data_IF_762402174272
#
_entry.id   IF_762402174272
#
_cell.length_a   1.000
_cell.length_b   1.000
_cell.length_c   1.000
_cell.angle_alpha   90.00
_cell.angle_beta   90.00
_cell.angle_gamma   90.00
#
_symmetry.space_group_name_H-M   'P 1'
#
loop_
_entity.id
_entity.type
_entity.pdbx_description
1 polymer ?
#
# COMPACT_ATOMS: atom_id res chain seq x y z
N UNK A 1 -11.15 35.49 -9.44
CA UNK A 1 -9.80 35.14 -9.34
C UNK A 1 -8.82 35.07 -8.40
N UNK A 2 -8.95 34.05 -7.74
CA UNK A 2 -8.67 32.33 -8.22
C UNK A 2 -9.67 31.60 -6.86
N UNK A 3 -10.02 30.28 -7.33
CA UNK A 3 -10.38 29.42 -8.08
C UNK A 3 -9.90 28.33 -6.67
N UNK A 4 -10.54 28.22 -5.80
CA UNK A 4 -10.89 26.47 -5.14
C UNK A 4 -9.14 25.78 -5.21
N UNK A 5 -8.21 26.47 -4.63
CA UNK A 5 -7.26 25.03 -4.61
C UNK A 5 -7.22 24.18 -3.39
N UNK A 6 -7.56 22.54 -4.25
CA UNK A 6 -7.67 21.73 -3.35
C UNK A 6 -6.74 21.82 -2.52
N UNK A 7 -6.98 21.61 -1.21
CA UNK A 7 -6.15 21.31 -0.26
C UNK A 7 -5.52 20.14 -0.09
N UNK A 8 -4.65 19.80 -0.67
CA UNK A 8 -3.76 18.83 -0.92
C UNK A 8 -3.67 18.08 0.70
N UNK A 9 -3.62 17.02 1.26
CA UNK A 9 -4.09 16.68 2.09
C UNK A 9 -2.45 15.50 1.93
N UNK A 10 -1.35 15.84 1.88
CA UNK A 10 -0.49 14.75 2.02
C UNK A 10 -0.32 14.11 3.17
N UNK A 11 -2.04 13.25 3.53
CA UNK A 11 -2.21 12.24 3.96
C UNK A 11 -1.32 11.20 3.88
N UNK A 12 -0.81 11.14 5.02
CA UNK A 12 0.28 10.12 5.39
C UNK A 12 -0.75 9.09 6.10
N UNK A 13 -1.30 8.14 4.72
CA UNK A 13 -1.67 6.86 5.56
C UNK A 13 -1.57 6.31 7.03
N UNK A 14 -1.93 6.72 7.67
CA UNK A 14 -2.09 6.79 9.16
C UNK A 14 -3.83 7.40 9.32
N UNK A 15 -4.19 6.03 9.85
CA UNK A 15 -5.58 5.77 10.96
C UNK A 15 -6.80 7.13 10.64
N UNK A 16 -6.85 8.05 9.81
CA UNK A 16 -7.71 9.16 10.30
C UNK A 16 -8.59 9.42 9.12
N UNK A 17 -9.30 7.92 8.65
CA UNK A 17 -10.98 8.14 8.36
C UNK A 17 -11.78 7.30 9.21
N UNK A 18 -11.91 7.92 9.95
CA UNK A 18 -12.52 7.41 11.47
C UNK A 18 -13.91 8.17 11.26
N UNK A 19 -15.20 7.39 10.39
CA UNK A 19 -16.53 7.38 10.44
C UNK A 19 -16.72 6.79 8.90
N UNK A 20 -17.40 5.46 9.33
CA UNK A 20 -18.32 5.16 10.26
C UNK A 20 -18.29 3.18 10.24
N UNK A 21 -18.50 2.92 11.71
CA UNK A 21 -18.67 1.52 11.70
C UNK A 21 -17.61 0.47 11.73
N UNK A 22 -17.23 0.48 12.75
CA UNK A 22 -16.70 -0.87 13.41
C UNK A 22 -16.00 -0.67 15.48
N UNK A 23 -17.11 -1.09 16.10
CA UNK A 23 -16.31 -1.22 17.71
C UNK A 23 -15.80 -2.92 17.61
N UNK A 24 -15.06 -3.10 16.90
CA UNK A 24 -14.61 -4.28 17.40
C UNK A 24 -12.93 -4.17 16.81
N UNK A 25 -11.55 -4.66 17.41
CA UNK A 25 -10.65 -4.52 17.40
C UNK A 25 -9.75 -5.09 16.12
N UNK A 26 -8.74 -4.53 15.86
CA UNK A 26 -8.60 -4.02 14.56
C UNK A 26 -7.54 -5.84 14.11
N UNK A 27 -8.51 -6.78 13.31
CA UNK A 27 -8.24 -8.23 12.74
C UNK A 27 -7.48 -7.50 11.25
N UNK A 28 -6.30 -7.09 11.03
CA UNK A 28 -5.85 -6.51 9.88
C UNK A 28 -5.84 -8.05 8.61
N UNK A 29 -6.79 -7.74 7.69
CA UNK A 29 -6.58 -9.14 6.79
C UNK A 29 -5.75 -8.97 5.64
N UNK A 30 -4.92 -7.97 5.21
CA UNK A 30 -4.40 -7.68 4.35
C UNK A 30 -2.74 -7.20 5.20
N UNK A 31 -1.64 -8.02 4.70
CA UNK A 31 -0.01 -7.40 5.45
C UNK A 31 0.68 -7.23 4.48
N UNK A 32 1.17 -6.10 4.26
CA UNK A 32 2.39 -6.19 2.92
C UNK A 32 3.34 -5.69 3.72
N UNK A 33 4.74 -6.31 3.21
CA UNK A 33 5.81 -6.72 3.49
C UNK A 33 6.78 -6.16 2.10
N UNK A 34 7.31 -4.99 2.87
CA UNK A 34 8.46 -4.03 1.36
C UNK A 34 9.63 -4.41 1.86
N UNK A 35 10.62 -5.13 1.26
CA UNK A 35 12.20 -5.11 1.14
C UNK A 35 12.72 -5.14 -0.36
N UNK A 36 14.13 -5.17 -0.20
CA UNK A 36 15.13 -5.33 -0.81
C UNK A 36 15.72 -6.94 -1.32
N UNK A 37 15.79 -7.06 -2.42
CA UNK A 37 16.10 -8.43 -2.76
C UNK A 37 17.71 -8.35 -3.12
N UNK A 38 18.18 -8.99 -2.56
CA UNK A 38 20.18 -8.93 -2.49
C UNK A 38 20.48 -8.30 -0.65
N UNK A 39 19.86 -7.57 -0.60
CA UNK A 39 20.47 -7.32 0.78
C UNK A 39 19.39 -7.16 2.00
N UNK A 40 18.41 -7.55 1.71
CA UNK A 40 17.35 -7.82 2.61
C UNK A 40 16.88 -6.54 3.62
N UNK A 41 17.02 -5.13 2.81
CA UNK A 41 17.14 -4.12 3.58
C UNK A 41 15.75 -3.76 3.24
N UNK A 42 15.03 -2.97 4.64
CA UNK A 42 13.52 -2.57 4.71
C UNK A 42 13.44 -1.08 3.70
N UNK A 43 12.38 -1.14 3.09
CA UNK A 43 12.22 -0.10 2.22
C UNK A 43 10.95 0.61 2.85
N UNK A 44 10.97 2.22 2.89
CA UNK A 44 9.96 2.95 3.87
C UNK A 44 9.14 3.62 2.60
N UNK A 45 10.17 3.83 1.21
CA UNK A 45 9.72 4.80 0.55
C UNK A 45 8.78 4.26 -0.78
N UNK A 46 8.02 3.27 -0.01
CA UNK A 46 7.46 2.50 -1.35
C UNK A 46 5.55 3.43 -1.55
N UNK A 47 5.33 3.96 -2.09
CA UNK A 47 3.92 4.38 -2.76
C UNK A 47 3.16 3.47 -2.97
N UNK A 48 2.19 2.55 -2.13
CA UNK A 48 1.21 1.70 -2.35
C UNK A 48 -0.22 2.08 -2.23
N UNK A 49 -0.69 1.78 -3.86
CA UNK A 49 -1.94 1.55 -3.99
C UNK A 49 -2.78 1.28 -4.26
N UNK A 50 -4.06 0.88 -3.66
CA UNK A 50 -5.12 -0.28 -3.59
C UNK A 50 -6.26 0.17 -4.29
N UNK A 51 -6.48 -0.77 -5.48
CA UNK A 51 -7.96 -0.14 -6.12
C UNK A 51 -8.91 -1.38 -6.24
N UNK A 52 -10.10 -1.40 -6.09
CA UNK A 52 -11.11 -2.48 -6.31
C UNK A 52 -10.71 -2.78 -7.53
N UNK A 53 -11.53 -3.71 -8.29
CA UNK A 53 -11.89 -4.25 -9.65
C UNK A 53 -12.86 -3.42 -10.34
N UNK A 54 -13.17 -2.15 -9.70
CA UNK A 54 -14.33 -1.22 -9.92
C UNK A 54 -13.74 -0.32 -10.75
N UNK A 55 -12.34 -0.09 -9.74
CA UNK A 55 -10.97 0.89 -10.17
C UNK A 55 -11.57 2.29 -9.33
N UNK A 56 -11.99 1.87 -8.23
CA UNK A 56 -11.86 2.83 -6.76
C UNK A 56 -10.47 2.72 -6.78
N UNK A 57 -10.31 3.51 -6.07
CA UNK A 57 -8.77 3.71 -5.48
C UNK A 57 -9.27 3.74 -4.09
N UNK A 58 -9.11 2.54 -3.00
CA UNK A 58 -9.70 2.69 -1.48
C UNK A 58 -8.31 3.08 -0.75
N UNK A 59 -6.98 2.89 -1.15
CA UNK A 59 -6.29 3.31 -0.12
C UNK A 59 -4.96 3.67 -0.82
N UNK A 60 -4.54 4.84 -1.03
CA UNK A 60 -2.99 5.66 -1.46
C UNK A 60 -2.01 6.04 -0.51
N UNK A 61 -1.15 5.09 -0.17
CA UNK A 61 -0.13 5.43 0.76
C UNK A 61 1.29 6.14 -0.02
N UNK A 62 2.31 6.91 0.36
CA UNK A 62 2.84 7.87 -0.20
C UNK A 62 4.23 7.40 0.19
N UNK A 63 4.55 6.93 1.61
CA UNK A 63 5.63 6.38 2.21
C UNK A 63 4.94 5.11 2.88
N UNK A 64 5.04 4.40 2.21
CA UNK A 64 4.75 2.86 3.29
C UNK A 64 5.96 2.23 3.99
N UNK A 65 6.02 2.16 5.07
CA UNK A 65 6.77 1.80 6.17
C UNK A 65 7.08 0.52 5.80
N UNK A 66 8.17 -0.73 5.84
CA UNK A 66 8.77 -2.01 5.25
C UNK A 66 7.11 -2.85 5.92
N UNK A 67 6.07 -2.41 6.88
CA UNK A 67 5.04 -3.41 7.44
C UNK A 67 3.95 -2.27 7.16
N UNK A 68 3.05 -2.73 6.34
CA UNK A 68 1.79 -2.07 6.23
C UNK A 68 0.65 -2.75 6.31
N UNK A 69 -0.12 -2.48 7.20
CA UNK A 69 -1.41 -3.23 7.54
C UNK A 69 -2.52 -2.27 7.31
N UNK A 70 -3.43 -3.19 6.40
CA UNK A 70 -4.58 -2.76 5.94
C UNK A 70 -5.73 -3.50 6.36
N UNK A 71 -6.97 -3.41 6.44
CA UNK A 71 -8.11 -4.15 6.57
C UNK A 71 -9.04 -3.37 5.04
N UNK A 72 -9.25 -4.50 4.44
CA UNK A 72 -10.06 -4.21 3.53
C UNK A 72 -11.42 -4.68 3.78
N UNK A 73 -12.74 -4.55 2.52
CA UNK A 73 -13.74 -5.28 2.93
C UNK A 73 -13.80 -6.48 1.93
N UNK A 74 -14.33 -7.95 1.94
CA UNK A 74 -14.15 -8.87 1.39
C UNK A 74 -14.94 -8.59 -0.06
N UNK A 75 -13.47 -9.05 -0.70
CA UNK A 75 -13.25 -8.49 -2.51
C UNK A 75 -12.39 -8.57 -2.70
N UNK A 76 -12.11 -8.56 -3.63
CA UNK A 76 -10.70 -8.62 -5.00
C UNK A 76 -10.06 -6.84 -5.49
N UNK A 77 -8.52 -6.79 -4.81
CA UNK A 77 -8.19 -6.05 -5.10
C UNK A 77 -6.94 -6.27 -5.84
N UNK A 78 -6.22 -4.70 -6.15
CA UNK A 78 -5.28 -4.59 -6.87
C UNK A 78 -4.43 -3.72 -6.03
N UNK A 79 -2.96 -4.46 -5.65
CA UNK A 79 -2.08 -3.36 -5.12
C UNK A 79 -1.15 -3.42 -5.99
N UNK A 80 -0.66 -1.78 -6.13
CA UNK A 80 -0.08 -1.50 -6.95
C UNK A 80 1.49 -0.94 -6.17
N UNK A 81 2.15 -1.24 -5.72
CA UNK A 81 3.49 -0.87 -5.15
C UNK A 81 4.65 -0.63 -5.93
N UNK A 82 4.96 0.82 -5.46
CA UNK A 82 6.07 1.77 -6.17
C UNK A 82 6.95 1.81 -5.30
N UNK A 83 8.30 1.97 -5.85
CA UNK A 83 9.85 1.98 -5.20
C UNK A 83 10.16 3.33 -5.51
N UNK A 84 10.83 3.87 -4.50
CA UNK A 84 11.38 5.39 -5.07
C UNK A 84 12.29 5.51 -6.11
N UNK A 85 13.00 4.01 -6.54
CA UNK A 85 13.85 3.80 -7.86
C UNK A 85 12.76 4.02 -9.33
N UNK A 86 11.42 3.76 -8.60
CA UNK A 86 10.69 4.14 -10.35
C UNK A 86 9.72 2.79 -10.21
N UNK A 87 10.83 1.23 -9.80
CA UNK A 87 10.21 0.13 -10.11
C UNK A 87 8.91 -0.51 -9.44
N UNK A 88 7.75 -0.26 -10.51
CA UNK A 88 6.31 -1.07 -10.04
C UNK A 88 6.15 -2.22 -9.73
N UNK A 89 5.56 -2.67 -8.78
CA UNK A 89 4.74 -4.10 -8.48
C UNK A 89 3.81 -4.11 -8.48
N UNK A 90 2.82 -5.29 -9.13
CA UNK A 90 1.35 -4.71 -9.36
C UNK A 90 1.23 -6.68 -8.54
N UNK A 91 0.02 -6.49 -8.09
CA UNK A 91 -0.20 -8.06 -6.65
C UNK A 91 -2.04 -7.88 -7.14
N UNK A 92 -2.76 -8.81 -7.38
CA UNK A 92 -3.97 -8.66 -7.23
C UNK A 92 -4.07 -9.76 -5.64
N UNK A 93 -5.18 -9.55 -4.82
CA UNK A 93 -5.34 -10.04 -3.44
C UNK A 93 -6.84 -9.69 -3.56
N UNK A 94 -7.01 -11.30 -2.99
CA UNK A 94 -8.41 -11.46 -2.93
C UNK A 94 -8.46 -11.43 -1.17
N UNK A 95 -9.07 -10.88 -0.71
CA UNK A 95 -9.56 -10.85 0.77
C UNK A 95 -11.08 -11.50 0.99
N UNK A 96 -10.78 -12.07 1.86
CA UNK A 96 -12.11 -13.11 2.15
C UNK A 96 -12.28 -13.22 3.66
N UNK A 97 -13.76 -13.35 3.69
CA UNK A 97 -13.79 -12.97 5.81
C UNK A 97 -13.12 -14.16 6.36
N UNK A 98 -12.38 -13.48 7.59
CA UNK A 98 -11.80 -14.50 8.36
C UNK A 98 -10.23 -14.67 7.66
N UNK A 99 -9.68 -14.37 6.66
CA UNK A 99 -8.47 -14.96 6.53
C UNK A 99 -7.72 -13.70 6.18
N UNK A 100 -6.81 -13.57 6.73
CA UNK A 100 -5.63 -12.64 6.66
C UNK A 100 -4.61 -12.83 5.24
N UNK A 101 -4.11 -12.32 4.44
CA UNK A 101 -3.50 -12.13 3.41
C UNK A 101 -1.85 -11.83 3.53
N UNK A 102 -0.98 -12.60 3.25
CA UNK A 102 0.52 -11.72 3.45
C UNK A 102 0.96 -11.37 2.36
N UNK A 103 1.25 -10.40 1.65
CA UNK A 103 2.10 -9.62 0.02
C UNK A 103 3.49 -9.24 0.39
N UNK A 104 4.00 -10.00 0.15
CA UNK A 104 5.66 -9.27 -0.37
C UNK A 104 6.32 -9.24 -1.15
N UNK A 105 6.81 -7.64 -1.46
CA UNK A 105 7.36 -7.29 -2.03
C UNK A 105 8.61 -6.60 -2.16
N UNK A 106 9.10 -7.69 -2.85
CA UNK A 106 10.65 -7.80 -2.89
C UNK A 106 11.57 -7.02 -4.28
N UNK A 107 12.35 -6.03 -4.42
CA UNK A 107 12.59 -5.22 -5.48
C UNK A 107 14.08 -5.33 -5.63
N UNK A 108 14.47 -5.85 -6.83
CA UNK A 108 16.06 -6.14 -7.12
C UNK A 108 16.56 -4.94 -6.32
N UNK A 109 17.88 -4.59 -5.89
CA UNK A 109 18.55 -3.43 -6.30
C UNK A 109 18.49 -3.16 -7.70
N UNK A 110 19.05 -1.65 -8.58
CA UNK A 110 18.97 -1.56 -9.36
C UNK A 110 20.62 -1.83 -9.68
N UNK A 111 20.80 -2.56 -10.66
CA UNK A 111 22.15 -3.13 -10.96
C UNK A 111 23.27 -1.88 -11.28
N UNK A 112 23.78 -1.73 -10.41
CA UNK A 112 25.10 -0.56 -10.55
C UNK A 112 25.66 -0.82 -11.75
N UNK A 113 25.19 -0.53 -12.78
CA UNK A 113 26.63 -0.49 -13.80
C UNK A 113 27.58 0.32 -13.83
N UNK A 114 28.36 0.08 -13.01
CA UNK A 114 29.56 0.35 -12.80
C UNK A 114 30.48 0.75 -14.48
N UNK A 115 30.23 1.50 -14.79
CA UNK A 115 31.14 1.94 -15.62
C UNK A 115 32.48 3.02 -15.94
#
# INVERSE_FOLDING_TARGET
MAADEPQFVTGGVGLEERGQMLASKPDYNVRMTFATRGTGEYRSDVQVEISDTKGHTNVNAHDAGPLMFVNLEPGRYRVTATAADGQVQRREVQVQPGRTKDLYFYWSEPATIVQ
#
